data_IF_873547478061
#
_entry.id   IF_873547478061
#
_cell.length_a   1.000
_cell.length_b   1.000
_cell.length_c   1.000
_cell.angle_alpha   90.00
_cell.angle_beta   90.00
_cell.angle_gamma   90.00
#
_symmetry.space_group_name_H-M   'P 1'
#
loop_
_entity.id
_entity.type
_entity.pdbx_description
1 polymer ?
#
# COMPACT_ATOMS: atom_id res chain seq x y z
N UNK A 1 10.05 2.31 8.82
CA UNK A 1 9.83 1.66 8.00
C UNK A 1 11.25 0.95 7.86
N UNK A 2 11.94 0.33 7.01
CA UNK A 2 13.16 -0.39 7.17
C UNK A 2 14.55 -0.06 6.44
N UNK A 3 15.59 -0.09 6.98
CA UNK A 3 16.74 0.50 6.45
C UNK A 3 16.85 -0.79 6.00
N UNK A 4 17.08 -0.64 4.25
CA UNK A 4 17.77 -1.72 3.61
C UNK A 4 18.88 -1.68 3.10
N UNK A 5 19.49 -3.48 3.19
CA UNK A 5 21.14 -3.42 3.89
C UNK A 5 21.91 -2.76 2.45
N UNK A 6 23.06 -2.27 2.77
CA UNK A 6 24.11 -1.69 1.44
C UNK A 6 23.73 -2.67 0.12
N UNK A 7 23.72 -3.87 0.39
CA UNK A 7 24.40 -4.86 -0.82
C UNK A 7 22.83 -4.93 -1.54
N UNK A 8 22.06 -3.97 -1.51
CA UNK A 8 20.65 -4.54 -2.12
C UNK A 8 20.07 -2.85 -2.51
N UNK A 9 21.05 -1.71 -1.85
CA UNK A 9 20.59 -0.50 -2.94
C UNK A 9 21.04 -0.03 -4.23
N UNK A 10 20.16 0.07 -5.14
CA UNK A 10 20.43 0.63 -6.52
C UNK A 10 20.47 2.38 -6.49
N UNK A 11 19.36 2.71 -5.75
CA UNK A 11 19.14 3.99 -5.73
C UNK A 11 19.45 4.92 -7.24
N UNK A 12 18.30 4.37 -7.88
CA UNK A 12 18.59 4.89 -9.59
C UNK A 12 17.17 5.65 -9.54
N UNK A 13 17.50 6.62 -10.09
CA UNK A 13 16.43 7.55 -10.91
C UNK A 13 15.36 6.89 -11.45
N UNK A 14 14.03 6.82 -11.86
CA UNK A 14 13.36 6.01 -13.05
C UNK A 14 12.55 7.14 -14.16
N UNK A 15 12.88 7.36 -14.79
CA UNK A 15 12.27 8.30 -15.85
C UNK A 15 10.96 7.82 -15.84
N UNK A 16 9.90 9.03 -15.65
CA UNK A 16 8.29 8.55 -15.61
C UNK A 16 7.49 8.01 -17.09
N UNK A 17 8.64 8.39 -18.37
CA UNK A 17 8.32 8.16 -19.66
C UNK A 17 8.61 6.56 -19.81
N UNK A 18 9.34 5.58 -19.10
CA UNK A 18 9.54 4.59 -18.68
C UNK A 18 8.57 3.40 -18.65
N UNK A 19 7.17 3.90 -17.16
CA UNK A 19 6.61 3.11 -17.09
C UNK A 19 5.38 3.66 -17.75
N UNK A 20 5.53 4.56 -19.14
CA UNK A 20 4.60 5.53 -20.13
C UNK A 20 4.85 4.12 -21.24
N UNK A 21 5.95 3.91 -21.74
CA UNK A 21 6.47 2.93 -22.58
C UNK A 21 6.23 1.69 -22.34
N UNK A 22 6.14 1.13 -21.78
CA UNK A 22 6.14 -0.40 -21.46
C UNK A 22 4.04 -0.78 -20.75
N UNK A 23 3.77 0.43 -20.81
CA UNK A 23 2.53 0.08 -20.84
C UNK A 23 1.42 0.94 -21.52
N UNK A 24 -0.01 0.58 -21.67
CA UNK A 24 -0.85 1.58 -22.60
C UNK A 24 -1.97 2.05 -21.24
N UNK A 25 -1.12 3.21 -20.45
CA UNK A 25 -1.84 3.97 -19.40
C UNK A 25 -2.60 4.62 -20.08
N UNK A 26 -4.65 5.23 -19.69
CA UNK A 26 -5.59 6.23 -19.85
C UNK A 26 -4.67 7.12 -19.55
N UNK A 27 -5.64 7.97 -20.56
CA UNK A 27 -5.24 9.73 -19.92
C UNK A 27 -4.74 9.81 -18.97
N UNK A 28 -5.88 9.55 -18.10
CA UNK A 28 -6.18 9.51 -16.53
C UNK A 28 -4.90 9.84 -15.71
N UNK A 29 -3.94 8.32 -16.24
CA UNK A 29 -3.02 7.96 -15.37
C UNK A 29 -2.11 8.94 -15.46
N UNK A 30 -1.69 8.88 -16.83
CA UNK A 30 -0.74 10.02 -17.55
C UNK A 30 -0.49 11.41 -16.94
N UNK A 31 -1.92 11.84 -16.61
CA UNK A 31 -1.72 13.11 -16.21
C UNK A 31 -1.21 13.22 -14.58
N UNK A 32 -2.21 12.22 -13.84
CA UNK A 32 -1.66 11.72 -12.66
C UNK A 32 -0.29 11.79 -12.33
N UNK A 33 0.38 10.78 -12.89
CA UNK A 33 1.60 10.52 -12.97
C UNK A 33 2.72 12.14 -13.18
N UNK A 34 2.40 12.64 -14.21
CA UNK A 34 2.80 13.82 -14.19
C UNK A 34 2.49 14.65 -13.65
N UNK A 35 1.44 15.13 -12.41
CA UNK A 35 1.06 16.08 -11.72
C UNK A 35 1.31 15.60 -10.49
N UNK A 36 1.42 14.68 -10.06
CA UNK A 36 0.98 14.22 -8.73
C UNK A 36 2.67 13.95 -7.98
N UNK A 37 3.46 13.01 -9.52
CA UNK A 37 4.89 13.04 -9.14
C UNK A 37 5.77 13.66 -9.31
N UNK A 38 6.42 13.60 -8.77
CA UNK A 38 7.76 15.11 -8.96
C UNK A 38 8.94 13.86 -8.98
N UNK A 39 9.45 12.75 -8.79
CA UNK A 39 10.48 11.85 -8.57
C UNK A 39 10.24 10.69 -8.46
N UNK A 40 10.43 9.64 -9.23
CA UNK A 40 10.55 7.85 -8.99
C UNK A 40 12.29 7.40 -9.08
N UNK A 41 12.50 6.94 -7.40
CA UNK A 41 13.64 6.38 -7.35
C UNK A 41 13.33 4.63 -7.20
N UNK A 42 14.15 4.20 -8.19
CA UNK A 42 14.30 2.63 -7.60
C UNK A 42 15.18 2.66 -6.29
N UNK A 43 14.84 2.50 -5.39
CA UNK A 43 15.69 2.46 -4.10
C UNK A 43 17.15 1.32 -3.25
N UNK A 44 16.17 0.08 -3.79
CA UNK A 44 16.60 -1.22 -3.27
C UNK A 44 15.91 -1.96 -3.83
N UNK A 45 16.63 -3.27 -4.23
CA UNK A 45 15.88 -4.43 -4.73
C UNK A 45 16.40 -5.78 -4.17
N UNK A 46 15.96 -6.28 -3.17
CA UNK A 46 15.65 -7.47 -2.04
C UNK A 46 15.84 -8.79 -2.81
N UNK A 47 16.93 -9.57 -3.34
CA UNK A 47 17.06 -10.60 -3.68
C UNK A 47 17.66 -11.54 -3.22
N UNK A 48 18.03 -12.72 -2.96
CA UNK A 48 18.62 -13.81 -2.44
C UNK A 48 20.28 -13.11 -2.70
N UNK A 49 20.85 -12.75 -3.47
CA UNK A 49 22.70 -12.42 -3.43
C UNK A 49 22.45 -10.91 -2.90
N UNK A 50 21.67 -10.28 -2.98
CA UNK A 50 21.59 -9.10 -1.81
C UNK A 50 21.41 -9.28 -0.42
N UNK A 51 20.46 -10.40 0.09
CA UNK A 51 20.38 -10.15 1.43
C UNK A 51 20.48 -11.28 2.33
N UNK A 52 20.70 -12.34 1.25
CA UNK A 52 21.18 -13.82 1.43
C UNK A 52 20.05 -14.82 2.37
N UNK A 53 18.63 -14.35 1.80
CA UNK A 53 17.57 -15.20 1.96
C UNK A 53 17.13 -15.70 0.81
N UNK A 54 16.70 -17.15 0.58
CA UNK A 54 16.30 -17.82 -1.00
C UNK A 54 14.84 -17.21 -0.92
N UNK A 55 14.81 -17.58 -2.24
CA UNK A 55 13.47 -17.16 -3.05
C UNK A 55 12.92 -18.34 -3.35
N UNK A 56 11.38 -17.52 -3.39
CA UNK A 56 10.35 -18.81 -3.43
C UNK A 56 9.98 -18.50 -4.63
N UNK A 57 8.96 -19.47 -5.07
CA UNK A 57 8.16 -19.58 -6.48
C UNK A 57 6.88 -17.87 -6.60
N UNK A 58 7.05 -18.09 -5.42
CA UNK A 58 5.50 -16.62 -4.89
C UNK A 58 6.62 -15.42 -5.33
N UNK A 59 7.75 -15.22 -4.50
CA UNK A 59 8.54 -14.10 -4.68
C UNK A 59 9.94 -14.39 -4.70
N UNK A 60 10.24 -14.11 -5.81
CA UNK A 60 11.80 -14.03 -6.56
C UNK A 60 12.53 -12.90 -5.74
N UNK A 61 11.97 -11.70 -5.78
CA UNK A 61 12.40 -10.67 -5.53
C UNK A 61 11.40 -9.42 -4.94
N UNK A 62 11.77 -8.43 -4.16
CA UNK A 62 10.81 -7.53 -3.80
C UNK A 62 11.26 -6.45 -4.27
N UNK A 63 10.79 -5.56 -4.60
CA UNK A 63 11.00 -3.94 -4.78
C UNK A 63 10.75 -3.28 -4.11
N UNK A 64 11.87 -2.12 -3.98
CA UNK A 64 11.69 -0.54 -2.72
C UNK A 64 11.39 0.61 -3.87
N UNK A 65 10.88 1.14 -4.27
CA UNK A 65 10.79 2.46 -4.32
C UNK A 65 10.24 3.75 -3.33
N UNK A 66 11.04 4.62 -4.06
CA UNK A 66 10.76 5.88 -3.68
C UNK A 66 10.61 6.81 -3.97
N UNK A 67 8.79 7.75 -4.10
CA UNK A 67 8.26 8.19 -4.76
C UNK A 67 8.27 9.92 -3.86
N UNK A 68 8.80 10.86 -4.78
CA UNK A 68 8.59 12.50 -4.00
C UNK A 68 7.31 12.77 -4.85
N UNK A 69 6.53 13.09 -4.15
CA UNK A 69 5.05 13.99 -4.41
C UNK A 69 5.10 15.43 -4.75
N UNK A 70 4.22 15.75 -5.81
CA UNK A 70 3.99 17.34 -5.60
C UNK A 70 2.84 17.93 -4.60
N UNK A 71 2.15 16.52 -4.28
CA UNK A 71 1.06 17.23 -3.48
C UNK A 71 1.25 16.38 -2.09
N UNK A 72 -0.14 16.16 -1.46
CA UNK A 72 0.20 16.12 0.09
C UNK A 72 -0.80 14.70 0.00
N UNK A 73 -0.95 13.83 -1.02
CA UNK A 73 -1.32 12.58 -1.24
C UNK A 73 -1.47 12.16 -2.51
N UNK A 74 -1.40 11.20 -3.18
CA UNK A 74 -1.29 9.97 -3.79
C UNK A 74 -2.35 9.02 -4.54
N UNK A 75 -3.24 9.39 -6.08
CA UNK A 75 -4.36 8.81 -6.55
C UNK A 75 -3.65 6.99 -6.14
N UNK A 76 -4.32 6.23 -5.54
CA UNK A 76 -4.34 4.72 -5.26
C UNK A 76 -4.18 3.87 -6.95
N UNK A 77 -5.24 4.64 -7.82
CA UNK A 77 -4.85 4.12 -9.27
C UNK A 77 -3.85 3.76 -9.82
N UNK A 78 -3.19 5.05 -9.40
CA UNK A 78 -1.50 5.97 -9.91
C UNK A 78 -0.54 4.49 -9.29
N UNK A 79 -0.87 4.26 -8.45
CA UNK A 79 0.08 3.64 -7.34
C UNK A 79 -0.44 1.54 -7.98
N UNK A 80 -1.69 1.44 -8.19
CA UNK A 80 -1.60 0.26 -8.50
C UNK A 80 -1.64 -0.15 -10.25
N UNK A 81 -1.49 0.91 -10.54
CA UNK A 81 -0.70 1.01 -12.44
C UNK A 81 0.83 1.08 -12.26
N UNK A 82 1.74 1.41 -11.26
CA UNK A 82 3.10 1.10 -11.20
C UNK A 82 3.07 -0.26 -10.56
N UNK A 83 2.32 -0.80 -9.86
CA UNK A 83 2.30 -2.04 -8.94
C UNK A 83 2.65 -2.82 -9.96
N UNK A 84 1.40 -2.93 -11.23
CA UNK A 84 1.27 -3.54 -12.66
C UNK A 84 2.31 -3.88 -13.28
N UNK A 85 3.00 -2.70 -13.69
CA UNK A 85 4.31 -2.22 -14.54
C UNK A 85 5.45 -3.28 -14.33
N UNK A 86 5.62 -3.97 -13.26
CA UNK A 86 6.70 -4.55 -12.74
C UNK A 86 6.15 -5.86 -11.71
N UNK A 87 6.89 -7.18 -12.18
CA UNK A 87 6.15 -8.43 -12.14
C UNK A 87 6.59 -8.62 -10.62
N UNK A 88 7.49 -8.34 -9.69
CA UNK A 88 7.74 -8.50 -8.48
C UNK A 88 6.60 -7.74 -7.55
N UNK A 89 6.59 -8.32 -6.14
CA UNK A 89 5.78 -7.32 -4.88
C UNK A 89 6.94 -6.05 -5.24
N UNK A 90 5.57 -4.58 -4.65
CA UNK A 90 6.78 -3.56 -4.63
C UNK A 90 6.22 -3.08 -3.16
N UNK A 91 6.87 -2.19 -2.61
CA UNK A 91 6.94 -1.53 -1.51
C UNK A 91 7.30 -0.25 -2.15
N UNK A 92 6.15 0.98 -1.61
CA UNK A 92 6.35 2.49 -1.81
C UNK A 92 6.59 3.04 -0.58
N UNK A 93 7.67 3.71 -0.66
CA UNK A 93 7.92 4.68 0.40
C UNK A 93 7.67 6.40 -0.10
N UNK A 94 6.43 7.15 0.19
CA UNK A 94 5.88 7.98 -0.37
C UNK A 94 6.29 9.01 0.41
N UNK A 95 7.06 10.06 -0.28
CA UNK A 95 7.01 11.16 0.60
C UNK A 95 6.37 12.55 -0.04
N UNK A 96 5.30 13.65 0.79
CA UNK A 96 4.75 14.61 0.31
C UNK A 96 5.76 15.87 0.53
N UNK A 97 4.61 16.74 0.09
CA UNK A 97 5.51 18.05 -0.04
C UNK A 97 5.79 18.69 1.34
N UNK A 98 5.10 18.35 2.32
CA UNK A 98 5.60 18.52 3.47
C UNK A 98 6.54 17.70 4.42
N UNK A 99 7.09 17.19 3.62
CA UNK A 99 7.82 16.29 4.12
C UNK A 99 8.07 14.96 4.89
N UNK A 100 6.22 14.95 5.26
CA UNK A 100 5.74 13.35 5.57
C UNK A 100 5.93 12.57 4.85
N UNK A 101 5.97 11.39 5.46
CA UNK A 101 6.54 9.99 5.39
C UNK A 101 4.87 9.30 5.36
N UNK A 102 4.23 8.00 3.99
CA UNK A 102 3.75 7.22 3.91
C UNK A 102 4.37 6.18 3.37
N UNK A 103 3.91 4.74 3.70
CA UNK A 103 4.27 3.67 2.91
C UNK A 103 3.05 3.16 2.56
N UNK A 104 3.38 2.35 1.23
CA UNK A 104 1.97 1.50 0.52
C UNK A 104 2.78 0.14 -0.29
N UNK A 105 2.08 -0.83 -0.27
CA UNK A 105 1.93 -1.75 -1.43
C UNK A 105 0.71 -2.44 -1.24
N UNK A 106 0.59 -3.09 -2.29
CA UNK A 106 -0.49 -3.95 -2.84
C UNK A 106 -0.12 -5.32 -2.31
N UNK A 107 -1.26 -6.28 -2.00
CA UNK A 107 -0.75 -7.64 -1.85
C UNK A 107 -0.88 -8.50 -3.25
N UNK A 108 0.26 -8.62 -3.75
CA UNK A 108 0.48 -9.64 -5.43
C UNK A 108 1.09 -11.02 -4.97
N UNK A 109 0.27 -11.65 -5.59
CA UNK A 109 0.68 -12.97 -5.32
C UNK A 109 0.91 -13.96 -7.04
N UNK A 110 0.92 -15.01 -6.85
CA UNK A 110 0.92 -15.88 -8.66
C UNK A 110 -0.85 -16.03 -8.79
N UNK A 111 -0.94 -15.74 -9.80
CA UNK A 111 -2.20 -15.93 -10.68
C UNK A 111 -2.42 -18.00 -10.14
N UNK A 112 -3.53 -17.98 -9.59
CA UNK A 112 -4.19 -19.42 -9.63
C UNK A 112 -4.50 -19.78 -11.22
N UNK A 113 -4.94 -19.00 -12.23
CA UNK A 113 -5.40 -19.33 -13.78
C UNK A 113 -4.69 -19.19 -14.45
N UNK A 114 -3.69 -18.39 -14.00
CA UNK A 114 -2.46 -17.96 -15.44
C UNK A 114 -1.03 -18.91 -14.76
N UNK A 115 -0.92 -19.54 -15.68
CA UNK A 115 0.44 -19.64 -15.90
C UNK A 115 1.37 -18.51 -15.98
N UNK A 116 2.38 -18.51 -15.36
CA UNK A 116 2.97 -17.26 -14.80
C UNK A 116 2.34 -15.60 -14.53
N UNK A 117 0.97 -15.95 -14.48
CA UNK A 117 -0.01 -14.46 -14.34
C UNK A 117 0.38 -13.84 -12.68
N UNK A 118 0.63 -13.01 -12.38
CA UNK A 118 0.50 -12.34 -10.89
C UNK A 118 -0.86 -11.46 -10.71
N UNK A 119 -1.57 -11.50 -10.06
CA UNK A 119 -2.66 -11.13 -9.51
C UNK A 119 -2.38 -9.80 -8.67
N UNK A 120 -2.91 -8.33 -8.93
CA UNK A 120 -2.79 -7.47 -8.18
C UNK A 120 -3.75 -7.96 -6.83
N UNK A 121 -3.60 -7.54 -5.70
CA UNK A 121 -4.62 -7.67 -4.61
C UNK A 121 -5.55 -6.10 -4.11
N UNK A 122 -4.94 -6.31 -2.85
CA UNK A 122 -5.90 -5.24 -2.19
C UNK A 122 -4.68 -4.46 -1.41
N UNK A 123 -4.37 -3.37 -1.84
CA UNK A 123 -4.04 -2.23 -1.52
C UNK A 123 -4.07 -1.65 0.10
N UNK A 124 -2.74 -1.50 1.05
CA UNK A 124 -2.73 -0.85 2.18
C UNK A 124 -1.77 0.17 2.23
N UNK A 125 -2.25 1.16 3.08
CA UNK A 125 -1.34 2.53 3.11
C UNK A 125 -1.05 3.02 4.52
N UNK A 126 -0.06 2.92 4.98
CA UNK A 126 0.21 3.93 6.39
C UNK A 126 -0.52 5.06 6.15
N UNK A 127 -0.67 5.90 7.21
CA UNK A 127 -1.05 7.54 7.19
C UNK A 127 0.48 8.06 6.52
N UNK A 128 0.09 9.23 6.11
CA UNK A 128 1.28 10.46 6.49
C UNK A 128 1.52 10.54 7.67
N UNK A 129 3.20 10.47 8.04
CA UNK A 129 3.65 11.13 9.67
C UNK A 129 4.66 11.73 9.55
N UNK A 130 5.18 12.57 10.16
CA UNK A 130 5.98 13.35 10.35
C UNK A 130 7.57 12.37 9.88
N UNK A 131 8.62 13.06 9.70
CA UNK A 131 9.81 12.10 9.87
C UNK A 131 10.60 11.50 11.29
N UNK A 132 9.91 11.34 11.79
CA UNK A 132 10.12 11.12 13.57
C UNK A 132 10.34 9.84 13.89
N UNK A 133 9.93 8.76 13.16
CA UNK A 133 11.20 7.29 13.46
C UNK A 133 11.68 7.08 13.25
N UNK A 134 12.87 6.22 14.43
CA UNK A 134 14.00 5.83 14.00
C UNK A 134 14.07 4.07 12.78
N UNK A 135 14.68 4.58 12.04
CA UNK A 135 14.76 3.64 11.00
C UNK A 135 14.62 2.22 11.68
N UNK A 136 13.87 1.11 11.23
CA UNK A 136 13.82 -0.35 11.15
C UNK A 136 14.54 -0.82 10.25
N UNK A 137 15.29 -2.02 11.84
CA UNK A 137 16.25 -3.01 11.01
C UNK A 137 15.25 -3.83 10.17
N UNK A 138 15.62 -4.60 8.54
CA UNK A 138 14.63 -5.72 8.39
C UNK A 138 14.48 -6.90 8.96
N UNK A 139 13.14 -6.93 8.99
CA UNK A 139 12.87 -8.37 10.11
C UNK A 139 13.44 -9.80 9.64
N UNK A 140 13.97 -10.68 10.47
CA UNK A 140 14.40 -11.95 10.55
C UNK A 140 13.09 -12.99 9.61
N UNK A 141 13.60 -12.88 8.55
CA UNK A 141 12.67 -14.18 7.51
C UNK A 141 13.75 -15.55 6.94
N UNK A 142 12.51 -16.54 7.48
CA UNK A 142 13.51 -17.55 7.15
C UNK A 142 13.32 -17.71 5.22
N UNK A 143 12.72 -16.94 4.69
CA UNK A 143 12.64 -16.90 2.64
C UNK A 143 12.25 -15.51 2.54
N UNK A 144 12.02 -14.80 0.83
CA UNK A 144 11.69 -13.76 0.52
C UNK A 144 10.27 -13.53 1.14
N UNK A 145 9.44 -14.73 0.49
CA UNK A 145 8.13 -14.83 0.80
C UNK A 145 7.64 -14.01 1.95
N UNK A 146 7.76 -15.06 3.45
CA UNK A 146 8.07 -14.12 4.37
C UNK A 146 8.14 -13.30 5.01
N UNK A 147 9.56 -12.38 4.42
CA UNK A 147 10.04 -11.61 4.66
C UNK A 147 8.52 -10.22 3.97
N UNK A 148 8.39 -10.45 2.47
CA UNK A 148 7.48 -9.84 2.34
C UNK A 148 6.11 -9.77 2.77
N UNK A 149 6.11 -10.72 3.46
CA UNK A 149 4.28 -11.22 4.01
C UNK A 149 4.90 -9.97 5.53
N UNK A 150 6.04 -10.25 6.24
CA UNK A 150 6.05 -9.30 7.26
C UNK A 150 5.99 -8.02 7.01
N UNK A 151 6.63 -7.58 5.77
CA UNK A 151 6.62 -6.17 5.55
C UNK A 151 5.33 -5.50 5.05
N UNK A 152 4.92 -6.48 4.68
CA UNK A 152 3.15 -5.93 3.57
C UNK A 152 2.92 -6.09 5.19
N UNK A 153 2.37 -6.93 6.06
CA UNK A 153 1.75 -6.99 7.51
C UNK A 153 1.76 -5.65 8.29
N UNK A 154 3.13 -4.70 8.18
CA UNK A 154 2.95 -3.60 8.92
C UNK A 154 2.25 -2.33 8.16
N UNK A 155 1.56 -3.00 7.23
CA UNK A 155 0.95 -1.48 6.43
C UNK A 155 -0.89 -1.90 7.18
N UNK A 156 -1.41 -3.12 7.40
CA UNK A 156 -2.33 -3.57 7.95
C UNK A 156 -2.76 -2.60 9.01
N UNK A 157 -4.25 -2.36 8.67
CA UNK A 157 -4.53 -1.57 10.32
C UNK A 157 -5.10 -2.10 11.70
N UNK A 158 -5.26 -3.75 11.06
CA UNK A 158 -5.70 -4.67 12.04
C UNK A 158 -4.27 -5.91 11.21
N UNK A 159 -4.36 -6.32 13.10
CA UNK A 159 -3.49 -7.52 13.05
C UNK A 159 -4.03 -8.77 12.77
N UNK A 160 -3.50 -9.56 12.77
CA UNK A 160 -3.62 -11.24 12.67
C UNK A 160 -4.68 -11.72 13.83
N UNK A 161 -5.38 -12.19 14.27
CA UNK A 161 -6.08 -12.89 15.31
C UNK A 161 -5.71 -14.28 14.99
N UNK A 162 -5.74 -15.08 16.25
CA UNK A 162 -5.15 -16.34 16.76
C UNK A 162 -5.88 -17.49 15.39
N UNK A 163 -5.01 -18.03 14.67
CA UNK A 163 -5.07 -18.88 13.74
C UNK A 163 -5.49 -18.52 12.69
N UNK A 164 -5.53 -16.80 12.37
CA UNK A 164 -6.18 -16.59 11.43
C UNK A 164 -5.32 -16.62 9.92
N UNK A 165 -6.26 -17.21 8.85
CA UNK A 165 -4.72 -17.26 7.73
C UNK A 165 -4.77 -15.59 7.03
N UNK A 166 -4.02 -15.74 6.54
CA UNK A 166 -3.49 -14.07 5.67
C UNK A 166 -4.83 -13.75 4.51
N UNK A 167 -5.06 -14.62 3.89
CA UNK A 167 -6.35 -14.24 2.93
C UNK A 167 -7.46 -13.76 4.00
N UNK A 168 -7.50 -14.07 4.87
CA UNK A 168 -8.83 -14.13 6.06
C UNK A 168 -8.13 -12.51 6.48
N UNK A 169 -6.97 -12.12 6.84
CA UNK A 169 -6.66 -11.24 7.49
C UNK A 169 -6.41 -9.97 6.51
N UNK A 170 -6.56 -10.31 5.19
CA UNK A 170 -6.49 -9.01 4.08
C UNK A 170 -7.94 -8.64 3.89
N UNK A 171 -8.79 -10.01 3.87
CA UNK A 171 -9.83 -9.87 3.69
C UNK A 171 -10.90 -9.05 4.57
N UNK A 172 -10.49 -9.34 5.92
CA UNK A 172 -10.83 -8.69 7.02
C UNK A 172 -10.54 -7.01 7.50
N UNK A 173 -9.51 -6.47 6.60
CA UNK A 173 -8.64 -4.99 6.50
C UNK A 173 -9.29 -4.63 5.39
N UNK A 174 -9.65 -5.50 4.46
CA UNK A 174 -10.55 -4.89 3.31
C UNK A 174 -11.56 -4.08 3.41
N UNK A 175 -12.32 -4.77 4.52
CA UNK A 175 -13.52 -4.68 4.98
C UNK A 175 -13.91 -3.44 5.94
N UNK A 176 -12.81 -3.11 6.74
CA UNK A 176 -12.52 -2.35 7.54
C UNK A 176 -12.12 -1.19 6.83
N UNK A 177 -11.05 -1.17 5.95
CA UNK A 177 -11.16 -0.12 4.45
C UNK A 177 -12.24 0.75 4.34
N UNK A 178 -13.32 -0.13 3.97
CA UNK A 178 -14.97 0.17 3.24
C UNK A 178 -15.20 0.74 3.75
N UNK A 179 -15.54 0.19 5.38
CA UNK A 179 -16.48 1.25 6.49
C UNK A 179 -15.78 1.91 7.08
N UNK A 180 -14.15 2.02 6.92
CA UNK A 180 -13.31 3.29 7.46
C UNK A 180 -14.03 4.65 6.56
N UNK A 181 -13.84 3.94 5.08
CA UNK A 181 -14.48 5.64 4.23
C UNK A 181 -15.70 5.44 4.25
N UNK A 182 -16.87 4.69 4.30
CA UNK A 182 -18.24 5.12 4.36
C UNK A 182 -18.43 5.88 5.84
N UNK A 183 -18.11 5.67 6.96
CA UNK A 183 -18.09 6.29 8.27
C UNK A 183 -17.62 7.96 8.05
N UNK A 184 -16.43 7.99 7.25
CA UNK A 184 -15.86 9.12 6.98
C UNK A 184 -16.54 10.54 6.30
N UNK A 185 -17.35 9.58 5.15
CA UNK A 185 -18.16 9.94 4.31
C UNK A 185 -19.21 10.47 4.64
N UNK A 186 -19.74 9.64 5.39
CA UNK A 186 -21.42 9.87 6.38
C UNK A 186 -21.39 11.25 7.57
N UNK A 187 -20.10 10.96 7.98
CA UNK A 187 -19.74 11.79 9.07
C UNK A 187 -19.38 13.12 8.52
N UNK A 188 -18.96 13.57 7.17
CA UNK A 188 -19.03 14.44 6.41
C UNK A 188 -20.42 15.00 6.18
N UNK A 189 -21.17 14.02 5.72
CA UNK A 189 -22.55 14.80 5.51
C UNK A 189 -23.11 14.57 6.60
N UNK A 190 -23.56 14.09 7.80
CA UNK A 190 -23.85 14.92 9.37
C UNK A 190 -23.70 15.90 9.24
N UNK A 191 -22.23 16.46 9.03
CA UNK A 191 -21.85 17.68 9.90
C UNK A 191 -21.96 18.69 8.81
N UNK A 192 -22.24 18.57 7.84
CA UNK A 192 -22.84 19.53 6.65
C UNK A 192 -24.32 19.30 6.34
N UNK A 193 -25.34 18.78 6.97
CA UNK A 193 -26.87 18.39 7.66
C UNK A 193 -26.96 19.81 8.44
N UNK A 194 -28.16 20.32 7.86
CA UNK A 194 -28.86 21.32 8.34
C UNK A 194 -30.17 21.09 9.32
N UNK A 195 -30.56 20.49 8.68
CA UNK A 195 -32.03 19.65 8.93
C UNK A 195 -31.75 18.39 10.29
N UNK A 196 -32.58 19.05 11.43
CA UNK A 196 -32.55 18.49 12.77
C UNK A 196 -32.89 16.72 12.10
N UNK A 197 -33.66 16.24 11.92
CA UNK A 197 -34.61 14.96 11.53
C UNK A 197 -33.64 14.35 10.73
N UNK A 198 -33.17 14.59 9.39
CA UNK A 198 -32.13 13.90 8.61
C UNK A 198 -30.68 14.05 9.20
N UNK A 199 -30.23 15.05 10.36
CA UNK A 199 -29.14 15.02 10.94
C UNK A 199 -29.37 13.82 12.03
N UNK A 200 -30.38 13.55 12.24
CA UNK A 200 -30.59 12.27 13.29
C UNK A 200 -30.52 10.70 12.63
N UNK A 201 -31.26 10.56 11.66
CA UNK A 201 -30.90 10.06 10.71
C UNK A 201 -29.72 9.11 10.45
N UNK A 202 -28.77 10.02 9.74
CA UNK A 202 -27.36 9.94 9.57
C UNK A 202 -26.83 9.87 10.65
N UNK A 203 -26.81 10.13 11.89
CA UNK A 203 -26.16 9.45 13.00
C UNK A 203 -26.61 8.36 13.38
N UNK A 204 -27.61 7.87 13.51
CA UNK A 204 -27.98 6.45 13.45
C UNK A 204 -27.44 5.47 12.65
N UNK A 205 -27.32 5.31 11.38
CA UNK A 205 -26.53 5.28 10.38
C UNK A 205 -24.89 5.31 10.50
N UNK A 206 -25.00 6.16 11.19
CA UNK A 206 -23.21 6.20 11.78
C UNK A 206 -22.55 5.33 12.86
N UNK A 207 -23.77 5.67 13.58
CA UNK A 207 -23.67 4.43 14.72
C UNK A 207 -23.91 2.75 14.42
N UNK A 208 -24.29 2.31 13.32
CA UNK A 208 -24.45 1.21 12.99
C UNK A 208 -23.15 0.63 12.38
N UNK A 209 -22.80 1.13 11.71
CA UNK A 209 -21.66 1.29 10.55
C UNK A 209 -20.45 1.03 11.81
N UNK A 210 -19.83 2.05 13.31
CA UNK A 210 -19.38 1.94 14.01
C UNK A 210 -18.89 0.86 14.58
N UNK A 211 -20.41 0.31 15.29
CA UNK A 211 -20.54 -1.02 15.62
C UNK A 211 -20.03 -2.03 15.15
N UNK A 212 -19.70 -2.27 13.37
CA UNK A 212 -19.99 -3.25 12.88
C UNK A 212 -18.43 -2.76 12.77
N UNK A 213 -17.62 -1.51 12.68
CA UNK A 213 -16.22 -1.58 12.48
C UNK A 213 -15.40 -2.34 14.03
N UNK A 214 -16.45 -1.74 14.81
CA UNK A 214 -15.93 -2.62 15.95
C UNK A 214 -15.51 -4.11 16.30
N UNK A 215 -16.54 -4.38 15.38
CA UNK A 215 -16.58 -6.16 15.32
C UNK A 215 -15.55 -6.15 14.41
N UNK A 216 -14.58 -5.86 13.19
CA UNK A 216 -13.79 -6.34 12.90
C UNK A 216 -12.52 -5.77 13.49
N UNK A 217 -12.37 -5.19 14.82
CA UNK A 217 -11.00 -4.69 15.49
C UNK A 217 -10.98 -5.62 16.52
N UNK A 218 -12.33 -6.33 17.04
CA UNK A 218 -12.19 -7.33 18.28
C UNK A 218 -11.43 -8.93 17.69
#
# INVERSE_FOLDING_TARGET
MFICPPASLLNRKIAKAKFLANSHPSTRIRELLTSQVQDIIWHAKLSPESINLPATPAVAEIEVFHLALKGKDVHPDLLDFLDKSIPHPIIFRLKNIEGHLAYSAAYKRPSESELFGHVLGSRFSTPFTPQSSSPLVLPTALDLEKLYLILFEQLLPLSARSNEPLEALILRNKQHQLLSRQIQALQNKANREKQFNRRVALNQELNLLKDQLDTLQS
#
